data_IF_021470356055
#
_entry.id   IF_021470356055
#
_cell.length_a   1.000
_cell.length_b   1.000
_cell.length_c   1.000
_cell.angle_alpha   90.00
_cell.angle_beta   90.00
_cell.angle_gamma   90.00
#
_symmetry.space_group_name_H-M   'P 1'
#
loop_
_entity.id
_entity.type
_entity.pdbx_description
1 polymer ?
#
# COMPACT_ATOMS: atom_id res chain seq x y z
N UNK A 1 -37.29 73.70 -15.65
CA UNK A 1 -37.18 73.79 -14.42
C UNK A 1 -36.20 72.39 -14.09
N UNK A 2 -35.67 71.98 -13.77
CA UNK A 2 -34.80 71.13 -13.11
C UNK A 2 -34.93 71.23 -11.33
N UNK A 3 -34.73 70.22 -10.49
CA UNK A 3 -34.37 68.52 -10.42
C UNK A 3 -35.08 67.85 -10.06
N UNK A 4 -35.51 66.72 -9.19
CA UNK A 4 -34.69 65.63 -8.32
C UNK A 4 -35.00 63.92 -8.44
N UNK A 5 -33.96 63.22 -8.37
CA UNK A 5 -32.77 62.67 -7.58
C UNK A 5 -32.41 61.41 -8.64
N UNK A 6 -30.67 61.48 -9.33
CA UNK A 6 -30.36 59.63 -9.02
C UNK A 6 -28.80 60.09 -8.00
N UNK A 7 -29.43 58.45 -7.26
CA UNK A 7 -28.62 58.93 -5.62
C UNK A 7 -26.84 58.18 -5.95
N UNK A 8 -25.91 59.20 -6.26
CA UNK A 8 -24.51 58.69 -6.03
C UNK A 8 -23.77 59.08 -4.87
N UNK A 9 -23.71 57.93 -4.16
CA UNK A 9 -23.06 58.33 -2.63
C UNK A 9 -21.77 58.57 -3.02
N UNK A 10 -20.98 59.56 -2.74
CA UNK A 10 -19.62 59.54 -2.46
C UNK A 10 -18.68 59.23 -1.34
N UNK A 11 -17.88 59.09 -0.80
CA UNK A 11 -16.94 59.09 0.26
C UNK A 11 -15.65 58.69 -0.16
N UNK A 12 -14.37 59.38 0.27
CA UNK A 12 -13.10 59.87 -0.17
C UNK A 12 -12.13 59.41 0.35
N UNK A 13 -11.30 59.60 -1.18
CA UNK A 13 -10.14 58.81 -1.24
C UNK A 13 -9.12 60.14 0.21
N UNK A 14 -8.42 58.83 1.03
CA UNK A 14 -7.60 59.76 1.82
C UNK A 14 -6.69 58.99 1.60
N UNK A 15 -5.40 59.75 1.36
CA UNK A 15 -3.70 60.04 1.10
C UNK A 15 -3.37 60.47 2.13
N UNK A 16 -2.07 59.75 2.69
CA UNK A 16 -1.55 60.37 3.70
C UNK A 16 0.14 59.86 3.14
N UNK A 17 0.43 61.68 3.72
CA UNK A 17 1.84 61.29 2.57
C UNK A 17 2.62 61.96 4.21
N UNK A 18 3.95 60.99 4.22
CA UNK A 18 5.01 61.49 5.54
C UNK A 18 6.21 61.33 5.34
N UNK A 19 7.09 61.95 4.77
CA UNK A 19 8.14 61.95 4.16
C UNK A 19 9.43 61.45 5.46
N UNK A 20 10.30 60.87 4.56
CA UNK A 20 11.27 59.90 5.14
C UNK A 20 12.10 61.16 5.95
N UNK A 21 12.56 60.86 7.10
CA UNK A 21 13.68 61.62 7.91
C UNK A 21 15.08 60.79 8.08
N UNK A 22 16.43 61.37 7.21
CA UNK A 22 17.44 60.63 7.45
C UNK A 22 18.29 60.78 8.95
N UNK A 23 18.55 60.29 9.59
CA UNK A 23 19.66 60.31 10.54
C UNK A 23 20.53 59.22 10.50
N UNK A 24 21.78 58.91 10.85
CA UNK A 24 22.31 57.96 10.95
C UNK A 24 23.22 57.90 12.50
N UNK A 25 23.43 56.78 13.31
CA UNK A 25 24.47 56.28 14.23
C UNK A 25 23.17 55.56 15.09
N UNK A 26 23.82 54.50 15.49
CA UNK A 26 25.83 53.96 16.12
C UNK A 26 25.52 52.24 15.83
N UNK A 27 27.03 52.06 15.42
CA UNK A 27 27.27 50.36 15.56
C UNK A 27 27.75 49.71 17.00
N UNK A 28 26.83 49.08 17.34
CA UNK A 28 27.09 48.25 18.41
C UNK A 28 27.40 47.21 18.19
N UNK A 29 28.18 46.50 18.09
CA UNK A 29 28.62 44.85 17.74
C UNK A 29 28.40 43.98 18.68
N UNK A 30 27.12 43.29 18.27
CA UNK A 30 26.62 42.37 19.75
C UNK A 30 27.45 40.44 18.83
N UNK A 31 28.78 40.68 19.13
CA UNK A 31 29.33 39.22 19.16
C UNK A 31 28.63 37.96 19.99
N UNK A 32 28.39 36.36 18.57
CA UNK A 32 27.73 35.35 19.64
C UNK A 32 29.05 34.62 20.35
N UNK A 33 28.82 34.98 21.68
CA UNK A 33 29.60 34.10 22.40
C UNK A 33 29.60 32.56 22.73
N UNK A 34 29.97 31.49 22.02
CA UNK A 34 30.26 30.61 22.21
C UNK A 34 30.48 29.95 23.50
N UNK A 35 29.54 28.96 24.04
CA UNK A 35 29.34 28.54 25.12
C UNK A 35 30.23 27.06 25.13
N UNK A 36 31.55 27.34 24.98
CA UNK A 36 32.23 25.96 25.61
C UNK A 36 32.99 26.02 26.62
N UNK A 37 32.66 24.98 27.46
CA UNK A 37 33.08 25.02 29.03
C UNK A 37 34.47 24.90 28.56
N UNK A 38 35.31 25.86 29.93
CA UNK A 38 36.35 25.16 30.38
C UNK A 38 36.69 24.22 30.52
N UNK A 39 37.71 23.47 30.71
CA UNK A 39 38.50 21.95 31.33
C UNK A 39 38.60 22.18 32.67
N UNK A 40 38.16 21.17 33.64
CA UNK A 40 38.49 21.21 34.89
C UNK A 40 39.65 21.07 35.04
N UNK A 41 40.18 21.49 36.43
CA UNK A 41 41.98 21.23 36.66
C UNK A 41 42.30 19.65 36.68
N UNK A 42 43.15 19.90 36.69
CA UNK A 42 44.08 18.16 36.04
C UNK A 42 43.58 17.45 37.65
N UNK A 43 43.44 16.02 37.60
CA UNK A 43 43.00 14.96 38.81
C UNK A 43 44.61 14.43 38.96
N UNK A 44 44.04 14.60 40.78
CA UNK A 44 45.56 14.13 41.45
C UNK A 44 46.27 12.94 40.84
N UNK A 45 47.28 12.80 41.04
CA UNK A 45 47.99 11.24 40.46
C UNK A 45 47.52 10.03 41.03
N UNK A 46 47.89 9.40 40.17
CA UNK A 46 47.25 8.18 39.77
C UNK A 46 48.08 7.16 41.15
N UNK A 47 47.26 5.96 41.53
CA UNK A 47 47.69 5.32 42.68
C UNK A 47 49.18 4.26 42.26
N UNK A 48 50.46 4.15 42.65
CA UNK A 48 51.46 3.34 42.46
C UNK A 48 50.59 2.18 41.87
N UNK A 49 51.65 1.44 40.51
CA UNK A 49 51.15 0.65 39.08
C UNK A 49 51.33 -0.83 40.45
N UNK A 50 50.44 -1.74 39.99
CA UNK A 50 50.21 -2.94 40.48
C UNK A 50 51.81 -3.39 40.73
N UNK A 51 51.84 -4.54 41.29
CA UNK A 51 52.85 -5.57 41.48
C UNK A 51 53.11 -6.31 39.92
N UNK A 52 54.55 -6.24 39.58
CA UNK A 52 54.73 -7.35 38.13
C UNK A 52 54.02 -8.24 38.10
N UNK A 53 53.44 -9.13 37.39
CA UNK A 53 53.01 -10.50 36.95
C UNK A 53 54.09 -11.46 37.52
N UNK A 54 53.77 -12.51 37.67
CA UNK A 54 53.80 -13.68 38.25
C UNK A 54 54.59 -14.13 36.94
N UNK A 55 55.91 -14.77 37.01
CA UNK A 55 56.47 -15.35 35.70
C UNK A 55 55.47 -16.83 35.16
N UNK A 56 55.52 -16.71 33.63
CA UNK A 56 54.89 -17.39 33.29
C UNK A 56 54.77 -19.15 33.61
N UNK A 57 53.63 -19.86 33.86
CA UNK A 57 53.88 -21.07 34.38
C UNK A 57 53.59 -22.09 32.78
N UNK A 58 54.57 -22.73 33.14
CA UNK A 58 54.74 -23.60 31.65
C UNK A 58 53.60 -24.39 31.22
N UNK A 59 53.65 -24.52 29.87
CA UNK A 59 52.93 -24.66 28.87
C UNK A 59 51.98 -26.15 29.76
N UNK A 60 50.85 -25.62 29.80
CA UNK A 60 49.98 -27.43 29.64
C UNK A 60 49.95 -27.80 28.49
N UNK A 61 50.13 -29.52 28.46
CA UNK A 61 50.12 -30.29 26.90
C UNK A 61 48.64 -30.00 26.61
N UNK A 62 48.69 -29.75 25.16
CA UNK A 62 47.85 -29.19 24.27
C UNK A 62 46.23 -30.71 24.38
N UNK A 63 44.92 -29.98 25.01
CA UNK A 63 43.95 -30.75 25.02
C UNK A 63 43.81 -31.82 23.82
N UNK A 64 43.41 -32.58 24.19
CA UNK A 64 43.33 -33.59 23.30
C UNK A 64 41.99 -33.39 22.52
N UNK A 65 41.69 -33.21 21.03
CA UNK A 65 41.04 -32.85 20.05
C UNK A 65 39.71 -33.06 20.41
N UNK A 66 39.28 -31.80 20.53
CA UNK A 66 37.48 -31.97 20.80
C UNK A 66 36.87 -32.80 19.65
N UNK A 67 35.72 -34.05 20.49
CA UNK A 67 34.70 -34.59 19.43
C UNK A 67 33.99 -33.54 17.72
N UNK A 68 34.21 -34.06 17.24
CA UNK A 68 33.22 -33.19 16.07
C UNK A 68 32.05 -33.21 16.72
N UNK A 69 31.75 -31.41 16.64
CA UNK A 69 30.44 -31.17 16.69
C UNK A 69 29.69 -32.06 16.09
N UNK A 70 28.06 -32.30 16.55
CA UNK A 70 26.96 -32.19 16.06
C UNK A 70 26.76 -31.83 14.56
N UNK A 71 26.21 -32.22 13.63
CA UNK A 71 25.52 -31.96 12.92
C UNK A 71 24.23 -30.30 13.04
N UNK A 72 24.50 -29.32 12.61
CA UNK A 72 23.64 -28.25 12.89
C UNK A 72 22.30 -28.77 12.28
N UNK A 73 21.29 -28.57 13.51
CA UNK A 73 20.14 -29.30 12.39
C UNK A 73 19.34 -28.52 11.57
N UNK A 74 18.90 -29.06 10.86
CA UNK A 74 17.92 -28.50 9.02
C UNK A 74 17.62 -27.13 9.29
N UNK A 75 17.70 -25.73 8.96
CA UNK A 75 17.44 -24.85 9.17
C UNK A 75 15.68 -24.73 8.65
N UNK A 76 15.22 -24.49 9.39
CA UNK A 76 13.70 -24.46 9.76
C UNK A 76 13.04 -23.76 8.41
N UNK A 77 12.12 -24.58 7.63
CA UNK A 77 12.24 -23.73 6.03
C UNK A 77 11.47 -22.43 6.24
N UNK A 78 11.90 -21.05 5.77
CA UNK A 78 11.27 -20.08 5.61
C UNK A 78 10.25 -19.98 5.40
N UNK A 79 9.22 -19.39 6.09
CA UNK A 79 7.70 -19.08 6.33
C UNK A 79 7.09 -18.11 4.18
N UNK A 80 6.47 -19.20 4.29
CA UNK A 80 6.09 -18.92 2.53
C UNK A 80 5.41 -17.27 2.67
N UNK A 81 6.35 -17.11 1.29
CA UNK A 81 6.09 -15.63 0.68
C UNK A 81 4.50 -15.33 0.47
N UNK A 82 3.90 -14.48 1.02
CA UNK A 82 2.61 -14.90 0.93
C UNK A 82 1.80 -14.44 -0.49
N UNK A 83 1.06 -15.57 -0.93
CA UNK A 83 0.71 -15.66 -2.48
C UNK A 83 0.26 -14.79 -3.04
N UNK A 84 0.44 -14.35 -4.31
CA UNK A 84 -0.12 -13.30 -5.41
C UNK A 84 -1.36 -13.58 -5.61
N UNK A 85 -1.98 -13.03 -6.69
CA UNK A 85 -3.34 -13.01 -6.97
C UNK A 85 -3.89 -13.43 -7.88
N UNK A 86 -4.40 -12.86 -8.97
CA UNK A 86 -4.27 -13.83 -10.45
C UNK A 86 -5.07 -12.92 -11.57
N UNK A 87 -4.43 -13.60 -12.92
CA UNK A 87 -4.60 -12.96 -13.98
C UNK A 87 -5.24 -13.13 -15.17
N UNK A 88 -5.29 -12.01 -15.90
CA UNK A 88 -6.37 -12.21 -17.68
C UNK A 88 -4.99 -12.60 -18.90
N UNK A 89 -5.40 -13.15 -19.37
CA UNK A 89 -4.37 -13.74 -20.48
C UNK A 89 -4.51 -13.20 -21.96
N UNK A 90 -5.86 -12.62 -22.00
CA UNK A 90 -6.65 -12.17 -23.39
C UNK A 90 -7.71 -10.62 -23.20
N UNK A 91 -6.69 -10.01 -24.18
CA UNK A 91 -7.45 -8.22 -24.46
C UNK A 91 -8.90 -8.71 -24.92
N UNK A 92 -9.93 -7.74 -24.65
CA UNK A 92 -11.18 -7.05 -25.01
C UNK A 92 -11.75 -8.37 -24.99
N UNK A 93 -12.00 -9.23 -23.77
CA UNK A 93 -13.27 -10.10 -23.46
C UNK A 93 -14.80 -9.63 -24.16
N UNK A 94 -15.25 -10.67 -24.20
CA UNK A 94 -16.53 -10.49 -24.61
C UNK A 94 -17.84 -9.77 -23.38
N UNK A 95 -18.43 -8.75 -23.75
CA UNK A 95 -19.51 -8.13 -22.88
C UNK A 95 -20.64 -9.49 -22.18
N UNK A 96 -20.79 -8.50 -21.69
CA UNK A 96 -22.18 -9.45 -21.05
C UNK A 96 -21.81 -10.79 -20.06
N UNK A 97 -20.39 -11.39 -20.38
CA UNK A 97 -19.88 -12.52 -19.79
C UNK A 97 -19.21 -12.40 -18.58
N UNK A 98 -18.87 -13.09 -18.14
CA UNK A 98 -17.83 -13.53 -16.69
C UNK A 98 -16.87 -13.60 -17.77
N UNK A 99 -15.59 -12.14 -16.93
CA UNK A 99 -14.48 -11.84 -17.40
C UNK A 99 -13.41 -13.42 -16.39
N UNK A 100 -12.98 -14.00 -17.48
CA UNK A 100 -12.14 -15.44 -17.11
C UNK A 100 -10.64 -14.89 -17.22
N UNK A 101 -9.73 -15.56 -15.41
CA UNK A 101 -8.93 -14.87 -15.45
C UNK A 101 -8.25 -16.57 -15.14
N UNK A 102 -7.69 -16.79 -16.24
CA UNK A 102 -7.24 -18.11 -16.88
C UNK A 102 -5.94 -18.20 -16.26
N UNK A 103 -4.77 -17.74 -15.85
CA UNK A 103 -3.54 -17.15 -15.52
C UNK A 103 -3.82 -17.35 -13.95
N UNK A 104 -4.02 -18.47 -13.35
CA UNK A 104 -4.25 -18.77 -11.89
C UNK A 104 -2.36 -18.68 -10.98
N UNK A 105 -2.73 -18.02 -9.69
CA UNK A 105 -1.92 -17.96 -9.27
C UNK A 105 -1.83 -18.43 -7.78
N UNK A 106 -3.24 -18.40 -6.92
CA UNK A 106 -3.84 -19.05 -6.00
C UNK A 106 -4.82 -19.34 -5.97
N UNK A 107 -5.75 -20.60 -5.91
CA UNK A 107 -7.30 -21.26 -5.76
C UNK A 107 -6.82 -22.36 -4.96
N UNK A 108 -6.78 -22.45 -3.90
CA UNK A 108 -6.69 -23.47 -2.54
C UNK A 108 -8.26 -23.23 -2.07
N UNK A 109 -8.85 -24.65 -1.96
CA UNK A 109 -9.68 -24.71 -1.85
C UNK A 109 -10.69 -25.03 -3.24
N UNK A 110 -9.93 -24.88 -4.48
CA UNK A 110 -10.59 -24.75 -5.59
C UNK A 110 -12.03 -24.20 -5.73
N UNK A 111 -12.54 -23.15 -4.74
CA UNK A 111 -13.04 -22.07 -5.19
C UNK A 111 -13.78 -21.44 -6.25
N UNK A 112 -12.47 -20.95 -7.29
CA UNK A 112 -12.86 -20.00 -8.53
C UNK A 112 -12.75 -21.07 -9.76
N UNK A 113 -13.33 -21.05 -10.34
CA UNK A 113 -13.42 -21.58 -11.68
C UNK A 113 -13.23 -21.12 -13.00
N UNK A 114 -11.55 -21.33 -13.29
CA UNK A 114 -11.19 -20.52 -14.33
C UNK A 114 -11.93 -20.99 -15.64
N UNK A 115 -12.31 -21.98 -15.90
CA UNK A 115 -13.59 -22.43 -16.67
C UNK A 115 -14.73 -21.36 -17.45
N UNK A 116 -15.51 -21.14 -16.11
CA UNK A 116 -16.71 -20.57 -16.05
C UNK A 116 -16.28 -18.51 -15.42
N UNK A 117 -14.77 -18.19 -15.04
CA UNK A 117 -14.60 -17.12 -14.99
C UNK A 117 -15.07 -16.79 -13.42
N UNK A 118 -15.84 -17.20 -12.57
CA UNK A 118 -16.75 -17.01 -11.28
C UNK A 118 -15.86 -18.25 -10.14
N UNK A 119 -15.86 -17.20 -8.92
CA UNK A 119 -15.91 -18.10 -7.78
C UNK A 119 -17.39 -18.23 -6.62
N UNK A 120 -17.40 -19.23 -6.97
CA UNK A 120 -18.70 -20.23 -5.95
C UNK A 120 -17.77 -19.98 -4.65
N UNK A 121 -19.18 -19.89 -3.72
CA UNK A 121 -18.85 -19.48 -2.26
C UNK A 121 -19.14 -21.09 -1.71
N UNK A 122 -18.07 -21.67 -0.98
CA UNK A 122 -18.16 -22.89 -0.23
C UNK A 122 -18.18 -22.78 1.49
N UNK A 123 -17.62 -22.03 2.09
CA UNK A 123 -17.90 -21.35 3.51
C UNK A 123 -18.75 -20.25 3.67
N UNK A 124 -20.03 -19.95 4.44
CA UNK A 124 -20.24 -18.86 4.46
C UNK A 124 -19.76 -17.83 5.44
N UNK A 125 -20.06 -16.77 5.05
CA UNK A 125 -19.45 -15.26 6.05
C UNK A 125 -18.84 -14.80 4.87
N UNK A 126 -17.99 -13.46 5.60
CA UNK A 126 -17.76 -11.88 5.20
C UNK A 126 -16.28 -11.95 4.12
N UNK A 127 -16.59 -11.97 2.90
CA UNK A 127 -15.16 -11.88 1.89
C UNK A 127 -14.98 -10.70 1.66
N UNK A 128 -13.59 -10.81 1.05
CA UNK A 128 -12.95 -9.33 0.45
C UNK A 128 -12.79 -9.66 -0.92
N UNK A 129 -13.42 -8.72 -1.73
CA UNK A 129 -12.74 -9.03 -2.97
C UNK A 129 -11.88 -7.83 -3.89
N UNK A 130 -11.07 -7.90 -4.51
CA UNK A 130 -10.50 -6.65 -4.59
C UNK A 130 -10.29 -7.23 -6.66
N UNK A 131 -9.84 -5.95 -7.49
CA UNK A 131 -9.34 -6.15 -8.68
C UNK A 131 -8.61 -5.11 -9.48
N UNK A 132 -7.69 -5.16 -9.81
CA UNK A 132 -6.61 -4.27 -10.71
C UNK A 132 -6.60 -4.62 -12.38
N UNK A 133 -7.41 -3.61 -13.34
CA UNK A 133 -7.01 -4.03 -14.30
C UNK A 133 -6.57 -3.15 -15.25
N UNK A 134 -5.75 -3.58 -16.31
CA UNK A 134 -4.94 -2.84 -17.61
C UNK A 134 -5.83 -2.35 -18.07
N UNK A 135 -6.30 -1.60 -18.85
CA UNK A 135 -6.65 -1.01 -20.09
C UNK A 135 -5.99 -0.59 -21.30
N UNK A 136 -6.51 -0.05 -22.13
CA UNK A 136 -6.20 0.28 -23.62
C UNK A 136 -6.83 0.33 -25.13
N UNK A 137 -6.72 1.64 -25.69
CA UNK A 137 -7.27 1.85 -26.83
C UNK A 137 -8.71 1.95 -26.90
N UNK A 138 -9.58 1.42 -25.80
CA UNK A 138 -11.21 1.68 -25.30
C UNK A 138 -11.45 1.79 -24.16
N UNK A 139 -12.08 2.38 -23.70
CA UNK A 139 -12.97 2.63 -22.51
C UNK A 139 -13.07 1.25 -21.43
N UNK A 140 -13.30 1.11 -20.29
CA UNK A 140 -13.60 0.39 -19.46
C UNK A 140 -14.49 0.30 -18.58
N UNK A 141 -15.55 -0.62 -18.76
CA UNK A 141 -16.97 -0.27 -18.22
C UNK A 141 -16.58 -1.74 -17.28
N UNK A 142 -16.34 -2.20 -16.15
CA UNK A 142 -16.64 -3.81 -15.50
C UNK A 142 -17.27 -3.47 -14.11
N UNK A 143 -18.32 -4.37 -13.80
CA UNK A 143 -18.78 -4.07 -12.40
C UNK A 143 -18.53 -6.05 -11.56
N UNK A 144 -18.19 -6.05 -10.73
CA UNK A 144 -18.13 -6.94 -9.33
C UNK A 144 -19.69 -7.04 -9.61
N UNK A 145 -20.11 -8.41 -9.80
CA UNK A 145 -21.60 -8.75 -9.81
C UNK A 145 -21.20 -10.37 -8.58
N UNK A 146 -22.24 -10.18 -8.15
CA UNK A 146 -22.75 -11.15 -7.39
C UNK A 146 -24.64 -11.63 -7.23
N UNK A 147 -23.90 -12.73 -7.45
CA UNK A 147 -25.46 -13.83 -8.24
C UNK A 147 -26.70 -13.04 -8.73
N UNK A 148 -25.88 -12.04 -9.72
CA UNK A 148 -26.37 -11.38 -11.44
C UNK A 148 -26.54 -10.07 -10.63
N UNK A 149 -26.44 -9.16 -9.31
CA UNK A 149 -26.62 -8.23 -9.18
C UNK A 149 -25.20 -7.30 -8.95
N UNK A 150 -24.87 -6.25 -9.76
CA UNK A 150 -23.33 -5.27 -9.19
C UNK A 150 -23.51 -4.89 -8.27
N UNK A 151 -22.13 -5.03 -7.29
CA UNK A 151 -21.99 -4.90 -6.01
C UNK A 151 -20.99 -3.56 -6.49
N UNK A 152 -20.25 -3.70 -7.45
CA UNK A 152 -19.22 -2.17 -7.27
C UNK A 152 -19.32 -2.19 -9.24
N UNK A 153 -19.39 -0.64 -9.51
CA UNK A 153 -19.24 -0.76 -11.10
C UNK A 153 -18.26 0.01 -11.15
N UNK A 154 -17.19 -0.11 -11.74
CA UNK A 154 -16.04 0.88 -12.33
C UNK A 154 -15.85 1.15 -13.67
N UNK A 155 -15.53 2.50 -13.95
CA UNK A 155 -15.51 2.96 -15.35
C UNK A 155 -14.38 3.73 -15.25
N UNK A 156 -13.60 3.33 -16.58
CA UNK A 156 -12.24 4.27 -16.49
C UNK A 156 -12.20 4.68 -18.20
N UNK A 157 -12.12 5.85 -18.11
CA UNK A 157 -12.28 6.84 -19.75
C UNK A 157 -10.60 6.58 -20.50
N UNK A 158 -10.13 5.93 -21.02
CA UNK A 158 -9.09 5.49 -22.05
C UNK A 158 -9.04 6.96 -22.39
N UNK A 159 -8.27 7.53 -22.64
CA UNK A 159 -7.31 8.96 -23.34
C UNK A 159 -6.30 8.51 -24.44
N UNK A 160 -5.96 7.61 -24.74
CA UNK A 160 -4.50 6.94 -25.73
C UNK A 160 -3.28 6.20 -25.09
N UNK A 161 -3.53 6.34 -24.02
CA UNK A 161 -2.46 5.74 -23.16
C UNK A 161 -2.94 4.72 -22.58
N UNK A 162 -2.50 3.78 -21.62
CA UNK A 162 -2.96 2.51 -20.74
C UNK A 162 -2.91 2.73 -19.20
N UNK A 163 -4.13 2.90 -19.10
CA UNK A 163 -4.73 3.21 -17.38
C UNK A 163 -4.50 1.69 -17.01
N UNK A 164 -4.69 2.15 -15.38
CA UNK A 164 -5.42 0.74 -14.73
C UNK A 164 -5.88 0.94 -13.55
N UNK A 165 -7.35 0.64 -13.80
CA UNK A 165 -8.71 0.61 -13.08
C UNK A 165 -8.76 -0.26 -12.01
N UNK A 166 -8.88 0.13 -10.78
CA UNK A 166 -9.05 -0.82 -9.45
C UNK A 166 -10.66 -0.92 -8.84
N UNK A 167 -10.73 -1.91 -7.69
CA UNK A 167 -11.60 -1.65 -7.13
C UNK A 167 -11.38 -2.71 -6.05
N UNK A 168 -12.55 -2.48 -5.16
CA UNK A 168 -12.39 -3.39 -3.67
C UNK A 168 -13.86 -3.13 -3.16
N UNK A 169 -14.08 -4.68 -2.14
CA UNK A 169 -15.16 -4.09 -1.33
C UNK A 169 -15.38 -5.62 -0.52
N UNK A 170 -16.15 -5.65 0.75
CA UNK A 170 -16.73 -6.73 0.93
C UNK A 170 -18.10 -7.10 0.88
N UNK A 171 -17.92 -8.00 1.09
CA UNK A 171 -19.31 -9.21 0.66
C UNK A 171 -19.46 -10.35 1.96
N UNK A 172 -20.73 -10.43 2.25
CA UNK A 172 -21.21 -11.19 3.00
C UNK A 172 -21.68 -12.60 2.05
N UNK A 173 -21.40 -13.03 2.09
CA UNK A 173 -21.63 -14.67 0.75
C UNK A 173 -22.04 -15.63 2.08
N UNK A 174 -23.29 -16.73 1.20
CA UNK A 174 -23.86 -17.98 1.57
C UNK A 174 -23.06 -18.57 0.80
N UNK A 175 -23.89 -20.02 1.38
CA UNK A 175 -23.09 -21.24 0.71
C UNK A 175 -23.48 -21.20 -0.85
N UNK A 176 -22.85 -21.56 -1.73
CA UNK A 176 -22.68 -21.11 -3.67
C UNK A 176 -23.23 -20.28 -4.07
N UNK A 177 -22.84 -19.12 -3.41
CA UNK A 177 -22.94 -17.62 -3.99
C UNK A 177 -22.05 -17.53 -4.79
N UNK A 178 -22.31 -16.65 -5.94
CA UNK A 178 -21.42 -16.90 -7.29
C UNK A 178 -21.31 -15.18 -7.10
N UNK A 179 -19.69 -15.29 -6.96
CA UNK A 179 -18.84 -14.05 -7.36
C UNK A 179 -17.94 -13.53 -8.34
N UNK A 180 -18.22 -12.55 -9.46
CA UNK A 180 -17.40 -12.40 -10.89
C UNK A 180 -17.63 -10.79 -11.42
N UNK A 181 -16.08 -10.82 -12.37
CA UNK A 181 -16.27 -9.44 -12.98
C UNK A 181 -17.11 -9.73 -14.39
N UNK A 182 -17.59 -8.66 -14.86
CA UNK A 182 -18.16 -8.37 -15.86
C UNK A 182 -17.85 -7.44 -16.49
N UNK A 183 -18.25 -7.00 -18.03
CA UNK A 183 -18.10 -5.83 -18.54
C UNK A 183 -19.63 -5.76 -18.58
N UNK A 184 -20.52 -4.75 -18.35
CA UNK A 184 -21.50 -4.37 -18.41
C UNK A 184 -22.16 -3.42 -19.19
N UNK A 185 -21.20 -2.55 -20.18
CA UNK A 185 -21.78 -1.53 -20.87
C UNK A 185 -21.19 -1.94 -22.34
N UNK A 186 -21.73 -1.77 -23.39
CA UNK A 186 -21.50 -2.02 -24.89
C UNK A 186 -20.55 -1.15 -24.96
N UNK A 187 -19.18 -1.41 -26.26
CA UNK A 187 -18.55 -1.02 -26.78
C UNK A 187 -17.18 -0.66 -25.61
N UNK A 188 -17.56 -0.81 -24.24
CA UNK A 188 -16.31 -0.78 -22.88
C UNK A 188 -15.78 -1.95 -22.19
N UNK A 189 -15.19 -2.90 -23.23
CA UNK A 189 -14.49 -3.93 -23.11
C UNK A 189 -13.03 -3.70 -23.13
N UNK A 190 -12.39 -2.36 -22.81
CA UNK A 190 -10.90 -2.22 -22.85
C UNK A 190 -9.50 -2.60 -21.95
N UNK A 191 -10.14 -3.80 -21.54
CA UNK A 191 -9.50 -4.59 -20.70
C UNK A 191 -8.37 -4.97 -21.82
N UNK A 192 -6.88 -4.92 -21.19
CA UNK A 192 -6.11 -5.13 -21.86
C UNK A 192 -4.86 -6.31 -21.35
N UNK A 193 -4.24 -6.93 -22.32
CA UNK A 193 -2.99 -7.93 -21.91
C UNK A 193 -2.12 -7.78 -23.29
N UNK A 194 -0.92 -7.98 -22.38
CA UNK A 194 0.25 -8.27 -22.98
C UNK A 194 1.12 -8.74 -22.05
N UNK A 195 1.71 -10.35 -22.71
CA UNK A 195 2.23 -11.00 -21.76
C UNK A 195 3.91 -10.74 -21.14
N UNK A 196 4.40 -9.94 -21.84
CA UNK A 196 5.34 -9.28 -21.04
C UNK A 196 5.42 -8.20 -20.08
N UNK A 197 4.61 -7.54 -20.13
CA UNK A 197 4.69 -6.25 -19.05
C UNK A 197 3.12 -5.69 -18.85
N UNK A 198 2.08 -6.33 -18.83
CA UNK A 198 0.97 -6.33 -18.08
C UNK A 198 0.13 -7.64 -17.61
N UNK A 199 -0.49 -7.25 -16.29
CA UNK A 199 -1.45 -8.42 -15.61
C UNK A 199 -2.27 -7.65 -15.34
N UNK A 200 -3.57 -7.90 -15.46
CA UNK A 200 -4.86 -7.39 -15.14
C UNK A 200 -5.20 -8.85 -13.77
N UNK A 201 -5.23 -8.38 -12.45
CA UNK A 201 -5.72 -8.77 -11.55
C UNK A 201 -7.50 -9.08 -10.85
N UNK A 202 -7.37 -10.29 -10.39
CA UNK A 202 -9.07 -10.64 -9.88
C UNK A 202 -8.69 -11.52 -8.54
N UNK A 203 -8.78 -11.17 -7.08
CA UNK A 203 -8.49 -11.74 -5.75
C UNK A 203 -9.62 -11.68 -4.98
N UNK A 204 -9.64 -12.36 -4.31
CA UNK A 204 -10.85 -12.51 -2.89
C UNK A 204 -10.46 -13.59 -2.18
N UNK A 205 -10.67 -13.49 -0.78
CA UNK A 205 -10.79 -14.28 -0.16
C UNK A 205 -11.77 -14.04 1.46
N UNK A 206 -11.86 -15.11 2.25
CA UNK A 206 -12.70 -15.71 3.62
C UNK A 206 -11.94 -14.52 4.66
N UNK A 207 -12.51 -13.53 5.06
CA UNK A 207 -12.19 -12.52 5.94
C UNK A 207 -13.06 -13.62 7.54
N UNK A 208 -14.11 -13.63 7.64
CA UNK A 208 -14.25 -14.47 9.37
C UNK A 208 -15.31 -15.47 8.32
N UNK A 209 -15.07 -16.78 9.00
CA UNK A 209 -16.15 -17.46 8.80
C UNK A 209 -17.52 -16.94 9.56
N UNK A 210 -18.74 -17.60 9.37
CA UNK A 210 -19.80 -17.55 10.29
C UNK A 210 -20.00 -18.13 10.89
N UNK A 211 -20.21 -18.25 11.78
CA UNK A 211 -19.93 -19.62 13.37
C UNK A 211 -21.51 -20.38 12.94
N UNK A 212 -21.52 -21.45 12.72
CA UNK A 212 -22.53 -22.43 13.07
C UNK A 212 -22.78 -22.23 14.46
N UNK A 213 -24.21 -21.86 14.63
CA UNK A 213 -24.58 -21.59 15.60
C UNK A 213 -25.54 -22.70 16.75
N UNK A 214 -25.13 -23.95 17.73
CA UNK A 214 -25.55 -25.35 17.54
C UNK A 214 -26.72 -25.95 18.11
N UNK A 215 -27.41 -24.49 17.99
CA UNK A 215 -28.37 -24.19 19.31
C UNK A 215 -30.00 -24.33 18.66
N UNK A 216 -30.72 -24.50 17.14
CA UNK A 216 -31.27 -24.32 16.50
C UNK A 216 -31.58 -26.29 16.35
N UNK A 217 -32.46 -26.59 17.51
CA UNK A 217 -32.96 -28.42 17.69
C UNK A 217 -34.12 -28.38 18.74
#
# INVERSE_FOLDING_TARGET
MIPWVLLACALPCAADPLLGAFTRRDFKKGSPQLICSLPGPQGPPGPPGAPGPSGMVGRMGFPGKDGQDGQDGDRGDSGEEGPPGRTVTKSYPRERLPIKFDKILMNEGGHYNASSGKFICSVPGIYYFTYDITLANKHLAIGLVHNGQYRIRTFDANTGNHDVASGSTILALKQRDEVWLQIFYSEQNGLFYDPYWTDSLFTGFLIYADQDNPNEV
#
